data_IF_978949653182
#
_entry.id   IF_978949653182
#
_cell.length_a   1.000
_cell.length_b   1.000
_cell.length_c   1.000
_cell.angle_alpha   90.00
_cell.angle_beta   90.00
_cell.angle_gamma   90.00
#
_symmetry.space_group_name_H-M   'P 1'
#
loop_
_entity.id
_entity.type
_entity.pdbx_description
1 polymer ?
#
# COMPACT_ATOMS: atom_id res chain seq x y z
N UNK A 1 28.02 32.10 -21.03
CA UNK A 1 26.82 31.51 -21.55
C UNK A 1 26.14 32.95 -20.86
N UNK A 2 25.30 33.66 -21.77
CA UNK A 2 24.96 35.27 -21.52
C UNK A 2 23.41 35.05 -21.00
N UNK A 3 23.04 35.70 -19.84
CA UNK A 3 21.94 35.83 -19.11
C UNK A 3 20.54 36.12 -20.01
N UNK A 4 21.14 37.01 -21.14
CA UNK A 4 19.80 37.27 -21.73
C UNK A 4 19.50 35.79 -22.59
N UNK A 5 19.83 35.13 -22.80
CA UNK A 5 19.60 33.78 -23.43
C UNK A 5 18.71 32.98 -22.96
N UNK A 6 18.91 32.99 -21.30
CA UNK A 6 17.76 32.15 -20.21
C UNK A 6 16.34 33.28 -20.34
N UNK A 7 16.64 34.33 -20.32
CA UNK A 7 15.05 34.91 -20.07
C UNK A 7 14.68 35.07 -21.66
N UNK A 8 14.95 34.97 -22.56
CA UNK A 8 14.42 34.06 -23.73
C UNK A 8 13.93 33.17 -23.82
N UNK A 9 13.89 31.82 -23.38
CA UNK A 9 13.20 30.66 -22.57
C UNK A 9 12.16 31.27 -22.02
N UNK A 10 12.26 31.90 -20.95
CA UNK A 10 11.15 32.78 -20.35
C UNK A 10 10.24 33.93 -20.84
N UNK A 11 10.44 34.28 -21.84
CA UNK A 11 10.31 35.53 -22.33
C UNK A 11 8.71 35.47 -22.82
N UNK A 12 7.77 35.28 -22.48
CA UNK A 12 6.24 36.09 -22.18
C UNK A 12 6.01 35.84 -20.80
N UNK A 13 5.34 36.76 -19.83
CA UNK A 13 4.57 37.19 -18.82
C UNK A 13 3.17 35.81 -18.67
N UNK A 14 4.00 34.51 -18.15
CA UNK A 14 2.65 33.68 -17.88
C UNK A 14 1.75 34.41 -17.73
N UNK A 15 0.21 34.71 -18.64
CA UNK A 15 -0.64 35.16 -18.30
C UNK A 15 -1.32 34.78 -16.59
N UNK A 16 -1.59 35.53 -15.90
CA UNK A 16 -1.72 35.46 -14.50
C UNK A 16 -3.03 33.88 -14.34
N UNK A 17 -3.52 33.43 -15.03
CA UNK A 17 -4.09 32.05 -15.28
C UNK A 17 -3.09 30.94 -15.24
N UNK A 18 -2.33 30.89 -16.46
CA UNK A 18 -1.28 29.87 -16.13
C UNK A 18 -0.40 29.56 -14.64
N UNK A 19 -0.19 30.77 -14.28
CA UNK A 19 0.41 30.69 -13.25
C UNK A 19 -0.54 30.65 -11.71
N UNK A 20 -1.68 31.23 -11.93
CA UNK A 20 -2.62 30.17 -10.82
C UNK A 20 -2.69 28.48 -11.15
N UNK A 21 -2.43 28.33 -12.19
CA UNK A 21 -2.80 27.03 -12.64
C UNK A 21 -1.29 26.02 -11.83
N UNK A 22 -0.19 26.48 -12.34
CA UNK A 22 0.82 25.72 -11.42
C UNK A 22 1.18 26.24 -10.79
N UNK A 23 0.65 26.95 -9.28
CA UNK A 23 0.44 27.10 -7.55
C UNK A 23 -0.74 26.04 -8.06
N UNK A 24 -1.59 26.02 -8.09
CA UNK A 24 -2.93 24.98 -7.92
C UNK A 24 -1.70 23.30 -7.90
N UNK A 25 -1.61 23.09 -9.18
CA UNK A 25 -1.13 21.57 -9.42
C UNK A 25 0.55 21.53 -8.16
N UNK A 26 0.79 22.51 -7.76
CA UNK A 26 1.92 22.39 -7.08
C UNK A 26 1.51 21.88 -5.67
N UNK A 27 0.78 22.69 -4.99
CA UNK A 27 0.11 22.16 -4.04
C UNK A 27 -0.63 21.10 -3.90
N UNK A 28 -1.19 20.99 -5.01
CA UNK A 28 -2.11 19.56 -4.85
C UNK A 28 -1.56 18.18 -4.61
N UNK A 29 -0.37 18.94 -5.56
CA UNK A 29 0.74 17.34 -5.64
C UNK A 29 1.69 17.22 -4.62
N UNK A 30 2.45 18.56 -3.75
CA UNK A 30 2.69 18.88 -2.42
C UNK A 30 1.50 17.91 -1.60
N UNK A 31 0.04 18.27 -1.54
CA UNK A 31 -0.61 17.74 -0.21
C UNK A 31 -0.61 15.99 -0.90
N UNK A 32 -0.55 15.63 -1.85
CA UNK A 32 -1.22 14.51 -2.29
C UNK A 32 0.43 13.45 -1.95
N UNK A 33 1.50 14.18 -2.62
CA UNK A 33 2.46 13.02 -2.73
C UNK A 33 3.50 13.40 -1.68
N UNK A 34 3.41 14.75 -0.90
CA UNK A 34 4.33 14.35 0.52
C UNK A 34 3.56 14.35 1.72
N UNK A 35 2.27 15.26 2.04
CA UNK A 35 2.10 15.56 3.79
C UNK A 35 0.77 14.24 3.58
N UNK A 36 0.01 13.71 2.51
CA UNK A 36 -1.26 12.76 3.30
C UNK A 36 0.10 11.44 3.27
N UNK A 37 1.19 11.53 2.29
CA UNK A 37 2.16 9.67 3.59
C UNK A 37 2.75 10.33 4.91
N UNK A 38 2.86 11.69 5.21
CA UNK A 38 3.75 12.33 6.00
C UNK A 38 3.13 11.85 7.18
N UNK A 39 1.47 12.47 6.69
CA UNK A 39 0.41 12.76 7.67
C UNK A 39 0.06 11.45 8.27
N UNK A 40 0.07 10.25 7.46
CA UNK A 40 -0.42 9.02 7.58
C UNK A 40 0.37 8.13 8.90
N UNK A 41 1.75 8.30 8.63
CA UNK A 41 3.28 8.02 9.30
C UNK A 41 2.97 8.54 10.86
N UNK A 42 2.45 10.02 10.47
CA UNK A 42 2.34 10.90 12.00
C UNK A 42 1.10 10.52 12.95
N UNK A 43 -0.43 9.96 12.36
CA UNK A 43 -0.92 9.34 12.81
C UNK A 43 -0.86 7.90 13.66
N UNK A 44 -0.07 7.50 12.99
CA UNK A 44 0.08 6.17 13.42
C UNK A 44 1.39 6.38 14.40
N UNK A 45 1.62 7.62 14.96
CA UNK A 45 2.98 7.41 15.90
C UNK A 45 1.76 7.82 17.57
N UNK A 46 1.95 7.34 18.87
CA UNK A 46 2.99 6.92 19.39
C UNK A 46 2.61 5.13 19.00
N UNK A 47 3.76 4.41 19.38
CA UNK A 47 3.49 3.19 19.38
C UNK A 47 2.41 2.41 20.61
N UNK A 48 1.25 1.72 20.48
CA UNK A 48 0.29 1.17 21.18
C UNK A 48 0.72 0.72 22.26
N UNK A 49 0.28 1.39 23.67
CA UNK A 49 0.39 1.00 24.99
C UNK A 49 -0.66 0.24 25.79
N UNK A 50 -0.74 -0.42 26.80
CA UNK A 50 -1.81 -1.07 27.32
C UNK A 50 -1.92 0.10 28.52
N UNK A 51 -3.29 0.38 28.96
CA UNK A 51 -3.14 0.91 30.40
C UNK A 51 -2.86 0.76 31.24
N UNK A 52 -2.77 -0.98 31.44
CA UNK A 52 -2.21 -1.71 33.00
C UNK A 52 -0.72 -1.24 32.55
N UNK A 53 0.06 -1.31 31.67
CA UNK A 53 1.55 -1.07 31.62
C UNK A 53 1.64 -0.13 32.53
N UNK A 54 2.09 -0.49 34.13
CA UNK A 54 2.85 0.67 35.11
C UNK A 54 3.93 0.89 34.90
N UNK A 55 4.40 1.82 34.65
CA UNK A 55 6.26 2.21 34.49
C UNK A 55 6.38 1.40 35.55
N UNK A 56 7.27 -0.13 35.77
CA UNK A 56 7.54 -0.45 36.87
C UNK A 56 8.94 0.50 36.94
N UNK A 57 9.40 1.12 38.21
CA UNK A 57 10.26 1.62 38.93
C UNK A 57 11.43 0.67 38.80
N UNK A 58 12.48 1.07 38.85
CA UNK A 58 14.12 0.95 38.85
C UNK A 58 14.08 -0.46 39.58
N UNK A 59 13.29 -0.48 40.86
CA UNK A 59 13.63 -1.27 42.29
C UNK A 59 13.58 -2.40 42.10
N UNK A 60 12.97 -3.18 41.97
CA UNK A 60 12.70 -4.67 41.94
C UNK A 60 13.55 -5.26 40.42
N UNK A 61 14.91 -5.24 40.03
CA UNK A 61 14.96 -6.96 39.38
C UNK A 61 16.27 -6.68 40.01
N UNK A 62 17.18 -7.26 40.35
CA UNK A 62 18.06 -8.21 40.61
C UNK A 62 18.18 -9.62 39.18
N UNK A 63 19.15 -9.54 38.70
CA UNK A 63 19.24 -10.24 37.77
C UNK A 63 18.90 -10.48 36.14
N UNK A 64 19.08 -9.04 35.46
CA UNK A 64 19.29 -8.98 34.52
C UNK A 64 20.56 -8.53 33.24
N UNK A 65 21.59 -9.16 32.43
CA UNK A 65 22.14 -9.00 32.24
C UNK A 65 22.79 -7.64 31.71
N UNK A 66 23.66 -7.42 32.01
CA UNK A 66 24.08 -5.63 32.13
C UNK A 66 24.72 -5.16 30.75
N UNK A 67 24.44 -6.12 29.69
CA UNK A 67 24.32 -5.59 28.05
C UNK A 67 23.46 -4.84 27.39
N UNK A 68 21.88 -5.01 27.91
CA UNK A 68 20.76 -4.67 27.79
C UNK A 68 20.41 -2.96 27.33
N UNK A 69 20.69 -2.43 26.15
CA UNK A 69 20.71 -0.99 25.76
C UNK A 69 19.83 -0.45 25.91
N UNK A 70 18.41 -0.82 26.06
CA UNK A 70 17.00 -0.71 26.21
C UNK A 70 16.67 -0.19 27.49
N UNK A 71 17.45 0.52 28.68
CA UNK A 71 17.03 1.17 29.64
C UNK A 71 17.25 2.34 29.15
N UNK A 72 16.42 3.32 29.32
CA UNK A 72 16.18 4.87 29.91
C UNK A 72 15.40 5.09 30.75
N UNK A 73 16.50 5.63 31.97
CA UNK A 73 15.99 5.97 33.20
C UNK A 73 14.53 5.16 33.97
N UNK A 74 15.26 3.55 33.82
CA UNK A 74 14.34 2.71 34.74
C UNK A 74 13.56 2.17 34.45
N UNK A 75 13.21 2.63 32.91
CA UNK A 75 11.66 2.06 32.28
C UNK A 75 12.03 1.39 31.28
N UNK A 76 11.88 0.05 30.89
CA UNK A 76 12.16 -0.90 30.20
C UNK A 76 11.10 -0.75 29.34
N UNK A 77 11.29 -0.07 27.64
CA UNK A 77 10.68 -0.10 26.73
C UNK A 77 10.18 -0.91 25.86
N UNK A 78 8.73 -1.29 26.26
CA UNK A 78 7.78 -1.65 24.74
C UNK A 78 8.71 -2.56 23.65
N UNK A 79 9.00 -3.67 23.42
CA UNK A 79 9.74 -3.85 22.29
C UNK A 79 8.31 -4.19 20.85
N UNK A 80 9.12 -2.85 20.17
CA UNK A 80 7.98 -2.83 19.26
C UNK A 80 7.92 -3.63 17.62
N UNK A 81 7.01 -4.36 17.33
CA UNK A 81 6.77 -5.26 16.08
C UNK A 81 5.90 -4.67 15.10
N UNK A 82 6.51 -4.09 13.72
CA UNK A 82 5.81 -3.60 12.59
C UNK A 82 5.12 -4.95 11.88
N UNK A 83 4.06 -4.99 11.61
CA UNK A 83 3.33 -6.43 11.21
C UNK A 83 2.99 -5.72 9.83
N UNK A 84 3.28 -6.18 8.37
CA UNK A 84 3.12 -6.14 6.59
C UNK A 84 2.28 -7.34 6.59
N UNK A 85 1.27 -6.70 5.60
CA UNK A 85 0.41 -8.03 5.36
C UNK A 85 0.92 -8.08 3.65
N UNK A 86 0.93 -8.73 3.16
CA UNK A 86 0.54 -8.60 1.16
C UNK A 86 1.31 -7.56 0.63
N UNK A 87 2.62 -7.45 1.11
CA UNK A 87 3.18 -6.23 -0.14
C UNK A 87 3.02 -6.84 -1.33
N UNK A 88 2.90 -7.65 -2.08
CA UNK A 88 2.37 -8.36 -3.55
C UNK A 88 2.88 -7.21 -4.10
N UNK A 89 4.70 -7.19 -4.05
CA UNK A 89 5.48 -6.39 -5.00
C UNK A 89 4.89 -7.21 -6.59
N UNK A 90 3.96 -5.93 -7.63
CA UNK A 90 3.94 -5.73 -8.20
C UNK A 90 4.43 -6.28 -9.54
N UNK A 91 4.44 -7.67 -10.22
CA UNK A 91 5.09 -7.95 -11.52
C UNK A 91 4.80 -8.63 -12.63
N UNK A 92 5.45 -9.62 -13.79
CA UNK A 92 4.85 -9.45 -14.98
C UNK A 92 3.56 -10.81 -14.92
N UNK A 93 3.40 -11.42 -14.23
CA UNK A 93 2.71 -12.95 -13.50
C UNK A 93 1.04 -12.01 -12.70
N UNK A 94 1.21 -10.36 -12.20
CA UNK A 94 -0.17 -9.60 -11.76
C UNK A 94 -1.04 -9.77 -12.00
N UNK A 95 -1.15 -9.02 -13.41
CA UNK A 95 -2.34 -8.35 -14.29
C UNK A 95 -2.47 -8.48 -15.98
N UNK A 96 -1.37 -9.63 -16.20
CA UNK A 96 -1.89 -9.76 -17.78
C UNK A 96 -1.03 -8.57 -18.55
N UNK A 97 -0.73 -7.81 -17.97
CA UNK A 97 -0.20 -6.58 -18.77
C UNK A 97 1.54 -6.73 -19.60
N UNK A 98 1.77 -6.33 -20.49
CA UNK A 98 3.14 -6.03 -21.06
C UNK A 98 3.28 -5.09 -21.49
N UNK A 99 4.36 -4.82 -21.84
CA UNK A 99 5.87 -3.44 -21.79
C UNK A 99 5.03 -2.15 -21.35
N UNK A 100 5.15 -1.25 -21.50
CA UNK A 100 4.83 -0.18 -21.00
C UNK A 100 4.01 -0.13 -20.06
N UNK A 101 2.77 -0.46 -20.18
CA UNK A 101 1.61 -0.29 -19.03
C UNK A 101 1.77 -1.04 -17.93
N UNK A 102 2.44 -2.10 -17.98
CA UNK A 102 3.49 -3.18 -16.46
C UNK A 102 4.54 -2.15 -16.06
N UNK A 103 5.21 -1.79 -16.57
CA UNK A 103 6.61 -1.09 -16.18
C UNK A 103 5.65 0.01 -15.49
N UNK A 104 4.72 1.08 -15.59
CA UNK A 104 4.47 2.28 -14.95
C UNK A 104 3.31 1.32 -13.91
N UNK A 105 2.49 0.39 -14.19
CA UNK A 105 2.55 -0.09 -12.88
C UNK A 105 3.09 -1.00 -12.09
N UNK A 106 4.09 -1.35 -11.56
CA UNK A 106 5.16 -2.11 -11.43
C UNK A 106 6.01 -0.43 -10.72
N UNK A 107 5.81 0.60 -11.37
CA UNK A 107 6.71 1.79 -10.68
C UNK A 107 6.05 2.47 -9.95
N UNK A 108 4.55 2.82 -10.48
CA UNK A 108 3.91 3.09 -9.26
C UNK A 108 3.72 2.63 -8.10
N UNK A 109 3.32 1.33 -7.63
CA UNK A 109 2.83 0.24 -6.82
C UNK A 109 4.56 0.35 -5.98
N UNK A 110 5.66 0.44 -6.53
CA UNK A 110 6.76 0.62 -5.82
C UNK A 110 7.08 1.91 -5.44
N UNK A 111 6.35 2.90 -5.57
CA UNK A 111 6.74 4.08 -5.32
C UNK A 111 5.90 4.50 -4.11
N UNK A 112 4.67 3.89 -3.95
CA UNK A 112 4.19 3.51 -3.40
C UNK A 112 4.27 3.23 -2.03
N UNK A 113 4.45 2.21 -1.87
CA UNK A 113 5.70 0.99 -0.91
C UNK A 113 6.33 1.85 -0.19
N UNK A 114 7.34 2.15 -1.41
CA UNK A 114 8.84 2.46 -0.60
C UNK A 114 8.87 4.10 -0.05
N UNK A 115 7.96 4.86 -0.42
CA UNK A 115 7.06 6.05 0.12
C UNK A 115 6.61 5.69 1.61
N UNK A 116 5.88 4.99 2.08
CA UNK A 116 4.87 4.67 3.27
C UNK A 116 6.27 3.73 4.24
N UNK A 117 7.10 2.70 3.56
CA UNK A 117 8.49 2.13 3.95
C UNK A 117 9.43 3.13 4.45
N UNK A 118 9.51 4.07 4.19
CA UNK A 118 10.42 4.92 4.69
C UNK A 118 9.35 6.03 5.78
N UNK A 119 8.96 6.43 5.33
CA UNK A 119 8.13 6.98 6.38
C UNK A 119 7.58 6.52 7.73
N UNK A 120 7.47 5.09 7.67
CA UNK A 120 6.76 4.45 8.97
C UNK A 120 8.25 4.18 9.68
N UNK A 121 9.33 3.79 8.77
CA UNK A 121 11.02 3.25 9.65
C UNK A 121 11.18 4.58 10.30
N UNK A 122 11.25 5.73 9.54
CA UNK A 122 11.68 6.59 10.14
C UNK A 122 11.01 7.62 11.46
N UNK A 123 9.50 7.28 11.19
CA UNK A 123 8.94 7.66 12.08
C UNK A 123 8.65 6.87 13.56
N UNK A 124 8.91 5.82 13.16
CA UNK A 124 7.95 4.58 14.28
C UNK A 124 8.99 3.65 14.74
N UNK A 125 10.78 4.01 13.81
CA UNK A 125 11.97 2.88 13.88
C UNK A 125 11.61 1.34 14.70
N UNK A 126 10.69 0.72 14.22
CA UNK A 126 10.48 -0.54 14.92
C UNK A 126 11.72 -1.36 15.20
N UNK A 127 11.74 -2.32 16.32
CA UNK A 127 12.72 -3.46 16.51
C UNK A 127 12.26 -4.50 16.09
N UNK A 128 11.30 -4.70 15.43
CA UNK A 128 11.40 -6.06 14.67
C UNK A 128 10.23 -5.20 13.14
N UNK A 129 9.75 -5.92 12.07
CA UNK A 129 9.38 -5.97 11.38
C UNK A 129 9.01 -7.52 10.64
N UNK A 130 7.83 -7.97 10.64
CA UNK A 130 7.02 -9.38 10.09
C UNK A 130 6.17 -8.65 9.02
N UNK A 131 7.04 -9.68 7.87
CA UNK A 131 5.87 -9.78 7.14
C UNK A 131 5.11 -11.31 6.80
N UNK A 132 3.75 -10.94 6.29
CA UNK A 132 2.65 -12.07 6.66
C UNK A 132 2.90 -12.47 5.07
N UNK A 133 3.65 -13.28 4.22
CA UNK A 133 3.68 -13.57 3.17
C UNK A 133 3.26 -12.56 2.24
N UNK A 134 3.15 -13.83 0.94
CA UNK A 134 2.47 -12.93 -0.51
C UNK A 134 3.67 -11.88 -0.80
N UNK A 135 5.18 -11.56 -0.17
CA UNK A 135 5.83 -11.36 -0.89
C UNK A 135 6.05 -10.34 -2.28
N UNK A 136 5.90 -11.53 -2.78
CA UNK A 136 5.90 -11.18 -4.36
C UNK A 136 4.20 -11.68 -4.90
N UNK A 137 4.22 -10.81 -6.46
CA UNK A 137 1.80 -11.07 -6.67
C UNK A 137 2.83 -13.11 -7.50
N UNK A 138 4.02 -12.65 -8.34
CA UNK A 138 4.70 -13.79 -9.35
C UNK A 138 5.70 -14.87 -8.37
N UNK A 139 5.54 -15.20 -7.22
CA UNK A 139 6.65 -15.42 -6.34
C UNK A 139 7.09 -17.17 -6.82
N UNK A 140 5.67 -17.74 -6.99
CA UNK A 140 5.68 -18.93 -7.65
C UNK A 140 5.79 -19.13 -8.76
N UNK A 141 5.40 -18.71 -9.89
CA UNK A 141 5.48 -18.50 -11.30
C UNK A 141 6.89 -18.38 -11.67
N UNK A 142 7.62 -17.59 -11.44
CA UNK A 142 8.87 -17.75 -12.18
C UNK A 142 9.81 -18.98 -12.26
N UNK A 143 9.94 -19.08 -13.31
CA UNK A 143 10.33 -20.03 -14.34
C UNK A 143 12.43 -20.34 -13.93
N UNK A 144 12.59 -19.10 -14.47
CA UNK A 144 13.95 -18.60 -14.65
C UNK A 144 14.44 -18.41 -12.79
N UNK A 145 15.55 -19.10 -12.20
CA UNK A 145 16.20 -18.68 -11.11
C UNK A 145 16.85 -17.48 -10.42
N UNK A 146 17.12 -16.58 -12.50
CA UNK A 146 17.91 -15.06 -12.25
C UNK A 146 16.51 -14.31 -12.05
N UNK A 147 15.58 -14.46 -12.62
CA UNK A 147 14.57 -13.50 -12.89
C UNK A 147 13.89 -13.70 -11.27
N UNK A 148 13.44 -14.78 -11.16
CA UNK A 148 13.04 -15.11 -9.34
C UNK A 148 14.46 -14.27 -9.00
N UNK A 149 15.53 -14.18 -8.95
CA UNK A 149 16.68 -13.48 -7.97
C UNK A 149 16.40 -11.60 -8.14
N UNK A 150 16.15 -11.21 -9.19
CA UNK A 150 16.17 -9.93 -9.65
C UNK A 150 14.38 -9.14 -8.74
N UNK A 151 13.58 -10.14 -8.95
CA UNK A 151 12.66 -9.71 -7.80
C UNK A 151 12.50 -9.68 -6.19
N UNK A 152 13.38 -10.18 -5.82
CA UNK A 152 14.26 -10.95 -4.84
C UNK A 152 14.82 -9.64 -4.31
N UNK A 153 15.78 -9.24 -4.95
CA UNK A 153 16.45 -8.25 -5.01
C UNK A 153 15.80 -7.04 -5.09
N UNK A 154 15.01 -6.82 -6.10
CA UNK A 154 13.67 -5.08 -5.86
C UNK A 154 12.91 -5.52 -4.52
N UNK A 155 12.95 -6.68 -4.00
CA UNK A 155 11.68 -6.60 -2.85
C UNK A 155 12.64 -5.78 -1.55
N UNK A 156 13.95 -7.02 -1.77
CA UNK A 156 15.06 -6.55 -0.37
C UNK A 156 15.69 -5.20 -0.60
N UNK A 157 15.57 -4.66 -1.83
CA UNK A 157 15.95 -3.14 -1.83
C UNK A 157 14.62 -1.82 -1.33
N UNK A 158 13.25 -2.64 -1.81
CA UNK A 158 12.59 -1.55 -1.60
C UNK A 158 11.88 -1.69 0.34
N UNK A 159 12.16 -3.21 0.59
CA UNK A 159 12.21 -2.64 2.01
C UNK A 159 13.18 -2.96 3.17
N UNK A 160 14.34 -2.80 2.27
CA UNK A 160 15.74 -2.09 3.36
C UNK A 160 15.72 -0.94 4.83
N UNK A 161 15.55 -1.92 5.64
CA UNK A 161 15.71 -1.52 7.15
C UNK A 161 16.40 -0.06 6.93
N UNK A 162 15.93 0.88 7.64
CA UNK A 162 16.81 2.03 7.69
C UNK A 162 17.79 2.16 8.97
N UNK A 163 17.51 1.19 10.30
CA UNK A 163 18.15 1.16 11.09
C UNK A 163 18.74 -0.30 11.08
N UNK A 164 19.61 -1.06 11.01
CA UNK A 164 20.45 -2.16 11.10
C UNK A 164 20.36 -2.66 12.13
N UNK A 165 19.58 -2.83 13.00
CA UNK A 165 19.31 -3.35 13.87
C UNK A 165 17.77 -3.94 14.21
N UNK A 166 17.08 -3.43 13.07
CA UNK A 166 16.00 -3.78 12.85
C UNK A 166 15.74 -5.08 12.64
N UNK A 167 15.13 -5.87 13.06
CA UNK A 167 15.06 -7.56 12.79
C UNK A 167 14.15 -7.68 11.70
N UNK A 168 14.14 -8.73 10.56
CA UNK A 168 13.67 -8.70 9.56
C UNK A 168 12.67 -10.08 9.54
N UNK A 169 11.54 -10.28 9.50
CA UNK A 169 10.65 -11.76 9.83
C UNK A 169 9.92 -11.81 8.60
N UNK A 170 9.78 -13.06 7.61
CA UNK A 170 9.22 -13.34 6.70
C UNK A 170 8.44 -14.72 7.10
N UNK A 171 7.13 -14.83 6.39
CA UNK A 171 6.55 -15.82 5.91
C UNK A 171 6.51 -15.89 4.48
N UNK A 172 6.21 -17.49 4.04
CA UNK A 172 6.02 -17.41 2.95
C UNK A 172 3.83 -17.49 2.80
N UNK A 173 3.54 -17.17 1.86
CA UNK A 173 1.76 -16.54 1.26
C UNK A 173 2.01 -17.64 0.35
N UNK A 174 0.43 -17.74 -0.24
CA UNK A 174 0.20 -18.77 -1.52
C UNK A 174 0.59 -18.05 -2.68
N UNK A 175 0.99 -17.13 -2.90
CA UNK A 175 1.34 -16.11 -4.32
C UNK A 175 3.20 -16.38 -3.96
N UNK A 176 3.75 -16.73 -3.08
CA UNK A 176 5.08 -16.72 -2.69
C UNK A 176 5.38 -18.45 -2.81
N UNK A 177 4.76 -19.23 -2.35
CA UNK A 177 4.78 -20.84 -2.63
C UNK A 177 3.91 -22.04 -3.42
N UNK A 178 2.91 -21.20 -3.47
CA UNK A 178 1.77 -21.48 -4.21
C UNK A 178 0.61 -22.11 -2.69
N UNK A 179 -0.49 -22.84 -2.73
CA UNK A 179 -1.49 -23.41 -1.89
C UNK A 179 -1.73 -25.33 -2.14
N UNK A 180 -1.06 -25.63 -1.07
CA UNK A 180 -1.64 -27.16 -1.04
C UNK A 180 -1.08 -28.21 -2.01
N UNK A 181 -1.98 -28.90 -2.35
CA UNK A 181 -1.04 -29.82 -3.91
C UNK A 181 -0.72 -29.26 -4.91
N UNK A 182 -0.84 -27.43 -4.68
CA UNK A 182 -0.12 -26.91 -6.34
C UNK A 182 1.30 -26.64 -5.84
N UNK A 183 1.73 -26.86 -4.57
CA UNK A 183 2.98 -26.29 -3.93
C UNK A 183 4.35 -27.58 -4.35
N UNK A 184 5.17 -26.82 -5.13
CA UNK A 184 6.15 -27.26 -5.69
C UNK A 184 7.48 -27.26 -5.12
N UNK A 185 8.07 -28.32 -4.10
CA UNK A 185 9.13 -28.42 -3.64
C UNK A 185 10.22 -27.66 -3.68
N UNK A 186 10.55 -27.21 -4.79
CA UNK A 186 11.87 -26.68 -5.65
C UNK A 186 11.44 -24.80 -5.34
N UNK A 187 9.96 -24.64 -5.27
CA UNK A 187 9.85 -23.09 -5.07
C UNK A 187 9.89 -22.70 -3.38
N UNK A 188 9.56 -23.85 -2.81
CA UNK A 188 9.76 -24.03 -1.17
C UNK A 188 11.13 -23.61 -0.76
N UNK A 189 12.03 -24.76 -1.77
CA UNK A 189 13.55 -24.46 -1.00
C UNK A 189 14.13 -22.95 -1.92
N UNK A 190 13.53 -22.48 -3.24
CA UNK A 190 14.25 -21.10 -3.27
C UNK A 190 13.63 -20.19 -2.47
N UNK A 191 12.30 -20.32 -1.87
CA UNK A 191 12.20 -19.30 -1.13
C UNK A 191 12.62 -19.72 0.07
N UNK A 192 13.06 -20.68 0.80
CA UNK A 192 14.02 -20.79 2.20
C UNK A 192 15.32 -20.07 2.00
N UNK A 193 16.24 -20.44 1.01
CA UNK A 193 17.12 -20.03 0.80
C UNK A 193 17.56 -18.41 0.65
N UNK A 194 16.13 -17.80 0.17
CA UNK A 194 16.10 -16.03 0.45
C UNK A 194 15.53 -15.18 1.78
N UNK A 195 14.69 -16.41 2.09
CA UNK A 195 13.70 -15.31 3.75
C UNK A 195 13.55 -16.09 4.87
N UNK A 196 14.40 -17.79 4.54
CA UNK A 196 14.73 -18.54 6.01
C UNK A 196 13.46 -19.47 6.07
N UNK A 197 13.48 -20.66 7.26
CA UNK A 197 12.91 -21.63 6.85
C UNK A 197 11.19 -21.07 7.17
N UNK A 198 10.07 -21.75 6.49
CA UNK A 198 8.69 -21.00 6.36
C UNK A 198 8.22 -21.56 7.60
N UNK A 199 8.47 -22.50 8.35
CA UNK A 199 8.17 -22.27 9.87
C UNK A 199 8.95 -22.18 10.93
N UNK A 200 8.77 -21.49 11.95
CA UNK A 200 9.82 -21.81 13.12
C UNK A 200 9.21 -20.64 14.40
N UNK A 201 9.90 -20.94 15.28
CA UNK A 201 9.73 -20.08 16.94
C UNK A 201 10.92 -19.30 17.34
N UNK A 202 11.01 -18.06 17.48
CA UNK A 202 11.75 -17.01 17.90
C UNK A 202 11.15 -16.47 19.68
N UNK A 203 12.14 -16.21 20.35
CA UNK A 203 11.88 -15.28 21.98
C UNK A 203 11.55 -13.87 21.26
N UNK A 204 10.81 -13.20 21.29
CA UNK A 204 10.63 -11.42 20.77
C UNK A 204 10.77 -11.34 22.86
N UNK A 205 11.81 -10.45 23.02
CA UNK A 205 11.57 -10.13 24.71
C UNK A 205 10.73 -10.74 25.40
N UNK A 206 9.67 -10.56 26.06
CA UNK A 206 8.75 -11.90 26.82
C UNK A 206 8.17 -12.29 25.88
N UNK A 207 8.20 -12.53 24.93
CA UNK A 207 7.33 -13.24 24.24
C UNK A 207 7.48 -14.84 22.93
N UNK A 208 6.88 -15.72 22.71
CA UNK A 208 7.18 -16.73 22.39
C UNK A 208 6.30 -16.00 20.92
N UNK A 209 6.75 -16.09 19.09
CA UNK A 209 6.64 -16.04 18.40
C UNK A 209 7.01 -17.00 17.58
N UNK A 210 5.31 -17.32 16.87
CA UNK A 210 5.61 -18.35 15.82
C UNK A 210 5.33 -18.35 14.86
N UNK A 211 5.96 -18.90 13.98
CA UNK A 211 5.30 -18.43 12.28
C UNK A 211 5.01 -20.12 11.85
N UNK A 212 3.84 -20.29 11.39
CA UNK A 212 3.78 -21.80 10.50
C UNK A 212 2.98 -20.97 9.21
N UNK A 213 4.22 -22.00 8.49
CA UNK A 213 3.60 -22.60 6.08
C UNK A 213 1.90 -23.34 6.75
N UNK A 214 1.24 -22.45 6.91
CA UNK A 214 -0.18 -22.86 6.98
C UNK A 214 -0.31 -23.52 5.13
N UNK A 215 0.13 -22.74 4.61
CA UNK A 215 -0.43 -23.19 3.03
C UNK A 215 0.05 -24.29 2.53
N UNK A 216 1.45 -24.69 3.36
CA UNK A 216 1.79 -26.12 2.89
C UNK A 216 1.48 -27.30 3.91
N UNK A 217 0.96 -27.10 4.78
CA UNK A 217 0.49 -27.76 5.83
C UNK A 217 -1.25 -28.46 4.91
N UNK A 218 -1.64 -28.00 4.34
CA UNK A 218 -3.12 -27.73 3.37
C UNK A 218 -2.98 -28.89 2.42
N UNK A 219 -1.26 -29.08 1.91
CA UNK A 219 -0.97 -30.27 1.08
C UNK A 219 -1.13 -31.98 1.79
N UNK A 220 -1.79 -32.65 0.53
CA UNK A 220 -2.06 -34.00 0.65
C UNK A 220 -0.43 -34.81 0.47
N UNK A 221 0.64 -34.14 -0.59
CA UNK A 221 1.72 -34.69 -0.16
C UNK A 221 2.76 -34.09 0.89
N UNK A 222 3.54 -35.74 1.41
CA UNK A 222 3.93 -35.47 2.55
C UNK A 222 5.29 -35.04 2.26
N UNK A 223 5.69 -34.79 0.93
CA UNK A 223 6.89 -33.78 0.68
C UNK A 223 7.17 -32.32 1.33
N UNK A 224 5.67 -31.92 1.37
CA UNK A 224 5.22 -30.31 1.43
C UNK A 224 4.82 -30.35 2.73
N UNK A 225 3.85 -31.38 3.09
CA UNK A 225 2.89 -30.93 4.17
C UNK A 225 3.96 -31.47 5.51
N UNK A 226 5.03 -32.42 5.50
CA UNK A 226 5.54 -32.81 6.64
C UNK A 226 6.52 -32.36 7.39
N UNK A 227 7.38 -31.59 7.11
CA UNK A 227 8.09 -30.16 7.79
C UNK A 227 7.38 -29.36 8.77
N UNK A 228 6.81 -28.86 7.81
CA UNK A 228 6.12 -28.10 8.45
C UNK A 228 4.67 -28.23 9.90
N UNK A 229 4.38 -29.52 9.92
CA UNK A 229 3.44 -30.06 10.20
C UNK A 229 4.22 -30.78 11.48
N UNK A 230 5.59 -31.32 11.16
CA UNK A 230 6.18 -31.83 12.33
C UNK A 230 6.68 -30.58 13.24
N UNK A 231 7.52 -29.89 12.83
CA UNK A 231 7.37 -28.39 13.59
C UNK A 231 6.53 -28.34 14.82
N UNK A 232 4.90 -28.09 14.02
CA UNK A 232 3.66 -27.86 14.92
C UNK A 232 3.76 -29.28 16.09
N UNK A 233 3.86 -30.18 15.59
CA UNK A 233 3.30 -31.19 16.85
C UNK A 233 4.84 -30.93 17.88
N UNK A 234 5.84 -30.64 17.65
CA UNK A 234 6.84 -30.87 17.98
C UNK A 234 7.37 -29.40 19.11
N UNK A 235 6.45 -28.43 19.01
CA UNK A 235 5.99 -26.78 19.43
C UNK A 235 5.92 -27.31 21.15
N UNK A 236 6.67 -27.17 22.34
CA UNK A 236 6.61 -27.03 23.54
C UNK A 236 5.80 -26.52 23.65
N UNK A 237 4.94 -26.59 25.08
CA UNK A 237 4.33 -25.60 26.50
C UNK A 237 4.91 -24.19 26.41
N UNK A 238 4.83 -23.21 26.20
CA UNK A 238 5.74 -21.98 26.70
C UNK A 238 4.24 -21.77 27.81
N UNK A 239 5.04 -20.95 28.71
CA UNK A 239 5.32 -20.68 30.07
C UNK A 239 4.61 -18.65 29.75
N UNK A 240 5.74 -18.71 28.14
CA UNK A 240 5.38 -17.03 28.00
C UNK A 240 3.97 -17.27 27.13
N UNK A 241 3.37 -15.81 27.07
CA UNK A 241 2.40 -15.41 26.18
C UNK A 241 3.17 -15.95 24.51
N UNK A 242 2.37 -16.26 24.14
CA UNK A 242 2.66 -16.84 22.65
C UNK A 242 1.62 -16.01 21.38
N UNK A 243 2.43 -15.72 20.30
CA UNK A 243 1.87 -14.73 19.13
C UNK A 243 1.69 -15.55 18.16
N UNK A 244 1.04 -16.32 17.40
CA UNK A 244 0.87 -16.98 15.86
C UNK A 244 0.99 -16.26 15.03
N UNK A 245 1.67 -16.34 13.82
CA UNK A 245 1.35 -15.52 12.34
C UNK A 245 1.27 -16.90 11.44
N UNK A 246 -0.06 -16.80 10.69
CA UNK A 246 -0.25 -17.20 9.80
C UNK A 246 -0.68 -16.47 8.46
N UNK A 247 -0.70 -16.84 7.38
CA UNK A 247 -0.82 -16.09 5.81
C UNK A 247 -2.21 -16.14 5.73
N UNK A 248 -2.65 -17.72 5.26
CA UNK A 248 -4.03 -17.31 5.28
C UNK A 248 -4.76 -17.66 6.84
N UNK A 249 -5.43 -16.71 6.84
CA UNK A 249 -6.77 -16.88 8.06
C UNK A 249 -7.22 -18.18 8.32
N UNK A 250 -7.25 -18.42 10.03
CA UNK A 250 -7.80 -19.18 10.13
C UNK A 250 -9.41 -20.02 9.94
N UNK A 251 -9.57 -21.01 9.94
CA UNK A 251 -10.88 -21.43 9.86
C UNK A 251 -12.12 -20.06 10.89
N UNK A 252 -13.32 -19.96 10.08
CA UNK A 252 -14.34 -19.00 10.89
C UNK A 252 -15.55 -19.73 10.12
N UNK A 253 -16.27 -19.45 11.54
CA UNK A 253 -17.99 -20.09 11.45
C UNK A 253 -18.78 -19.10 10.00
N UNK A 254 -19.06 -19.71 9.56
CA UNK A 254 -20.48 -18.92 8.59
C UNK A 254 -21.69 -18.34 9.30
N UNK A 255 -20.77 -16.77 9.21
CA UNK A 255 -22.44 -15.79 10.03
C UNK A 255 -24.26 -16.46 9.60
N UNK A 256 -24.90 -16.88 10.13
CA UNK A 256 -26.15 -16.79 9.55
C UNK A 256 -26.70 -15.28 8.81
N UNK A 257 -26.19 -14.58 7.81
CA UNK A 257 -26.78 -13.51 6.79
C UNK A 257 -27.12 -14.11 5.39
N UNK A 258 -27.94 -15.02 5.73
CA UNK A 258 -29.02 -14.95 4.48
C UNK A 258 -30.34 -14.82 5.26
N UNK A 259 -30.77 -13.83 4.99
CA UNK A 259 -32.01 -13.72 4.79
C UNK A 259 -33.27 -12.99 6.03
N UNK A 260 -32.65 -12.68 7.16
CA UNK A 260 -33.42 -12.58 8.45
C UNK A 260 -32.93 -10.70 8.40
N UNK A 261 -34.30 -9.98 8.66
CA UNK A 261 -33.79 -8.77 9.27
C UNK A 261 -33.46 -8.10 10.44
N UNK A 262 -32.35 -8.65 10.47
CA UNK A 262 -31.63 -7.91 12.29
C UNK A 262 -31.96 -6.40 12.17
N UNK A 263 -32.44 -5.82 12.99
CA UNK A 263 -32.00 -4.58 13.26
C UNK A 263 -31.04 -3.95 13.77
N UNK A 264 -29.62 -4.83 14.17
CA UNK A 264 -28.10 -4.80 14.54
C UNK A 264 -27.27 -6.01 13.92
N UNK A 265 -26.13 -5.43 13.47
CA UNK A 265 -25.40 -6.32 13.18
C UNK A 265 -24.82 -6.96 14.18
N UNK A 266 -24.36 -7.78 13.85
CA UNK A 266 -23.53 -9.13 15.04
C UNK A 266 -22.70 -8.21 15.32
N UNK A 267 -22.27 -8.34 16.76
CA UNK A 267 -20.91 -7.45 17.14
C UNK A 267 -19.72 -8.16 16.25
N UNK A 268 -19.78 -9.41 15.55
CA UNK A 268 -18.65 -10.74 15.48
C UNK A 268 -18.50 -10.36 14.14
N UNK A 269 -18.53 -9.42 13.00
CA UNK A 269 -18.12 -9.47 11.85
C UNK A 269 -16.69 -8.63 10.99
N UNK A 270 -15.94 -9.25 11.59
CA UNK A 270 -14.51 -8.33 11.63
C UNK A 270 -14.25 -7.44 11.94
N UNK A 271 -14.99 -7.08 13.39
CA UNK A 271 -14.74 -5.60 13.79
C UNK A 271 -15.02 -4.63 12.93
N UNK A 272 -15.34 -3.21 13.36
CA UNK A 272 -15.49 -1.73 13.15
C UNK A 272 -14.49 -1.28 11.80
N UNK A 273 -13.36 -1.78 12.43
CA UNK A 273 -12.08 -1.18 11.44
C UNK A 273 -11.84 -1.76 9.91
N UNK A 274 -13.13 -3.46 9.48
CA UNK A 274 -13.23 -3.46 7.86
C UNK A 274 -13.10 -2.55 7.07
N UNK A 275 -12.31 -2.22 6.09
CA UNK A 275 -12.95 -1.60 4.61
C UNK A 275 -14.24 -2.11 4.29
N UNK A 276 -14.42 -3.39 3.83
CA UNK A 276 -15.57 -4.63 3.41
C UNK A 276 -16.69 -4.43 4.04
N UNK A 277 -17.69 -4.26 3.75
CA UNK A 277 -18.99 -4.64 4.33
C UNK A 277 -19.01 -6.32 4.25
N UNK A 278 -18.68 -6.88 3.47
CA UNK A 278 -18.55 -8.70 3.28
C UNK A 278 -17.83 -9.53 4.16
N UNK A 279 -18.02 -10.68 4.81
CA UNK A 279 -16.94 -11.08 5.96
C UNK A 279 -16.34 -11.66 4.71
N UNK A 280 -15.49 -12.21 5.16
CA UNK A 280 -14.13 -13.20 5.39
C UNK A 280 -15.65 -14.97 5.01
N UNK A 281 -15.59 -15.21 3.83
CA UNK A 281 -16.21 -16.62 3.75
C UNK A 281 -15.11 -17.78 3.17
N UNK A 282 -15.85 -18.44 3.59
CA UNK A 282 -14.98 -20.11 3.17
C UNK A 282 -14.95 -19.96 1.72
N UNK A 283 -14.41 -20.24 1.00
CA UNK A 283 -13.76 -20.64 -0.77
C UNK A 283 -12.93 -20.67 -1.20
N UNK A 284 -12.61 -21.66 -2.15
CA UNK A 284 -10.94 -22.01 -2.72
C UNK A 284 -10.97 -21.98 -4.31
N UNK A 285 -10.04 -21.51 -4.90
CA UNK A 285 -10.02 -21.60 -6.61
C UNK A 285 -8.26 -21.87 -6.82
N UNK A 286 -7.57 -21.53 -8.23
CA UNK A 286 -6.55 -22.40 -8.15
C UNK A 286 -5.68 -21.93 -7.38
N UNK A 287 -5.14 -22.45 -6.63
CA UNK A 287 -3.65 -21.92 -5.93
C UNK A 287 -3.98 -21.23 -4.80
N UNK A 288 -5.37 -21.02 -4.21
CA UNK A 288 -5.80 -20.01 -3.13
C UNK A 288 -6.81 -20.35 -2.23
N UNK A 289 -7.21 -20.36 -1.01
CA UNK A 289 -8.11 -20.66 -0.25
C UNK A 289 -8.55 -19.56 0.98
N UNK A 290 -9.79 -19.02 1.16
CA UNK A 290 -9.79 -17.67 1.72
C UNK A 290 -9.20 -17.95 3.45
N UNK A 291 -9.91 -19.07 3.76
CA UNK A 291 -9.81 -19.76 5.48
C UNK A 291 -9.03 -20.66 5.51
N UNK A 292 -8.39 -21.25 6.52
CA UNK A 292 -8.38 -22.70 6.54
C UNK A 292 -9.11 -23.41 6.56
N UNK A 293 -8.62 -24.71 6.40
CA UNK A 293 -9.90 -25.83 7.18
C UNK A 293 -10.17 -25.99 8.41
N UNK A 294 -11.31 -25.89 8.44
CA UNK A 294 -11.89 -26.36 10.36
C UNK A 294 -10.83 -27.36 11.27
N UNK A 295 -10.48 -28.12 10.30
CA UNK A 295 -9.66 -29.09 11.28
C UNK A 295 -8.08 -28.97 11.74
N UNK A 296 -7.60 -28.24 10.07
CA UNK A 296 -6.59 -27.51 10.34
C UNK A 296 -6.28 -26.58 11.39
N UNK A 297 -7.32 -25.60 11.52
CA UNK A 297 -6.99 -24.39 12.35
C UNK A 297 -7.46 -24.82 13.86
N UNK A 298 -8.43 -26.11 14.16
CA UNK A 298 -8.80 -26.74 15.57
C UNK A 298 -6.92 -27.66 16.28
N UNK A 299 -6.56 -28.02 15.17
CA UNK A 299 -5.03 -28.06 15.13
C UNK A 299 -4.14 -27.57 15.36
N UNK A 300 -3.82 -26.37 14.88
CA UNK A 300 -2.86 -25.27 14.66
C UNK A 300 -3.00 -24.42 15.90
N UNK A 301 -4.32 -24.28 16.36
CA UNK A 301 -4.56 -23.53 17.51
C UNK A 301 -4.59 -24.47 19.24
N UNK A 302 -5.07 -25.69 18.66
CA UNK A 302 -4.61 -26.88 19.95
C UNK A 302 -3.13 -27.13 20.41
N UNK A 303 -2.40 -27.39 19.21
CA UNK A 303 -0.93 -27.84 19.20
C UNK A 303 -0.09 -26.54 19.66
N UNK A 304 -0.50 -25.11 18.90
CA UNK A 304 0.80 -24.05 19.35
C UNK A 304 0.12 -23.45 21.17
N UNK A 305 -1.09 -23.76 21.17
CA UNK A 305 -1.26 -23.15 22.28
C UNK A 305 -1.09 -21.82 22.79
N UNK A 306 -1.99 -21.29 21.55
CA UNK A 306 -1.40 -19.69 20.86
C UNK A 306 -2.36 -18.23 21.42
N UNK A 307 -1.99 -17.52 22.22
CA UNK A 307 -3.04 -16.19 22.92
C UNK A 307 -3.33 -15.20 22.21
N UNK A 308 -2.55 -15.47 21.04
CA UNK A 308 -3.21 -14.27 19.76
C UNK A 308 -2.60 -14.65 18.60
N UNK A 309 -3.28 -14.38 17.37
CA UNK A 309 -3.03 -14.46 15.74
C UNK A 309 -3.37 -13.43 15.24
N UNK A 310 -2.09 -13.21 14.61
CA UNK A 310 -2.20 -12.76 13.16
C UNK A 310 -2.68 -13.38 11.81
N UNK A 311 -2.81 -13.07 10.96
CA UNK A 311 -3.13 -13.50 9.37
C UNK A 311 -2.78 -12.18 8.50
N UNK A 312 -2.96 -12.78 7.16
CA UNK A 312 -2.65 -11.87 5.54
C UNK A 312 -3.64 -12.42 4.89
N UNK A 313 -3.07 -12.09 3.82
CA UNK A 313 -4.37 -13.00 2.13
C UNK A 313 -5.27 -12.20 1.93
N UNK A 314 -6.46 -12.29 2.80
CA UNK A 314 -7.96 -11.20 2.57
C UNK A 314 -7.35 -9.49 2.19
N UNK A 315 -6.22 -9.39 2.49
CA UNK A 315 -5.91 -7.48 1.83
C UNK A 315 -6.61 -6.85 2.91
N UNK A 316 -8.24 -7.35 3.55
CA UNK A 316 -8.69 -5.88 4.47
C UNK A 316 -8.40 -6.66 6.14
N UNK A 317 -8.89 -5.58 6.78
CA UNK A 317 -8.87 -5.53 8.23
C UNK A 317 -9.82 -6.53 8.24
N UNK A 318 -9.62 -7.77 9.52
CA UNK A 318 -10.24 -8.31 10.48
C UNK A 318 -10.17 -8.94 11.86
N UNK A 319 -10.84 -8.60 12.81
CA UNK A 319 -11.16 -8.91 13.71
C UNK A 319 -11.93 -10.26 14.46
N UNK A 320 -11.47 -11.37 14.93
CA UNK A 320 -12.35 -12.31 15.16
C UNK A 320 -11.80 -13.22 16.23
N UNK A 321 -12.67 -13.97 17.12
CA UNK A 321 -12.42 -14.38 18.83
C UNK A 321 -12.31 -16.11 18.21
N UNK A 322 -11.56 -16.55 18.04
CA UNK A 322 -11.53 -18.24 18.43
C UNK A 322 -11.79 -18.32 19.85
N UNK A 323 -12.64 -19.75 19.99
CA UNK A 323 -13.13 -20.38 21.40
C UNK A 323 -12.32 -21.67 21.33
N UNK A 324 -11.29 -21.98 22.23
CA UNK A 324 -10.90 -23.31 21.97
C UNK A 324 -10.55 -23.70 23.13
N UNK A 325 -11.36 -24.86 23.38
CA UNK A 325 -12.21 -25.08 24.30
C UNK A 325 -12.35 -23.70 25.78
N UNK A 326 -11.70 -23.74 26.99
CA UNK A 326 -12.00 -22.63 27.55
C UNK A 326 -11.87 -21.34 27.42
N UNK A 327 -10.42 -21.36 26.15
CA UNK A 327 -9.97 -19.89 26.20
C UNK A 327 -10.49 -19.54 24.79
N UNK A 328 -10.47 -17.63 24.69
CA UNK A 328 -10.39 -16.74 24.01
C UNK A 328 -8.96 -16.27 22.98
N UNK A 329 -9.28 -16.95 21.67
CA UNK A 329 -7.91 -17.02 20.92
C UNK A 329 -8.11 -15.61 20.14
N UNK A 330 -8.08 -14.20 20.22
CA UNK A 330 -8.13 -13.33 18.89
C UNK A 330 -7.51 -13.29 17.70
N UNK A 331 -8.28 -13.40 16.78
CA UNK A 331 -7.16 -13.22 15.35
C UNK A 331 -7.32 -12.03 14.75
N UNK A 332 -6.50 -11.11 14.30
CA UNK A 332 -6.18 -10.45 13.56
C UNK A 332 -5.57 -10.73 11.64
N UNK A 333 -6.81 -10.14 10.60
CA UNK A 333 -6.35 -10.17 9.31
C UNK A 333 -5.87 -9.26 9.43
N UNK A 334 -4.56 -8.90 9.10
CA UNK A 334 -3.56 -7.73 8.88
C UNK A 334 -3.92 -7.59 7.16
N UNK A 335 -4.47 -5.65 6.88
CA UNK A 335 -4.44 -4.93 5.47
C UNK A 335 -3.27 -5.99 4.56
N UNK A 336 -3.01 -5.71 3.35
CA UNK A 336 -2.37 -5.67 2.13
C UNK A 336 -1.75 -4.36 2.92
N UNK A 337 -0.09 -4.00 2.13
CA UNK A 337 0.08 -2.53 2.30
C UNK A 337 0.70 -2.37 0.77
N UNK A 338 -0.24 -3.50 -0.26
CA UNK A 338 0.09 -2.72 -1.39
C UNK A 338 -1.26 -1.95 -1.67
N UNK A 339 -1.16 -0.78 -2.81
CA UNK A 339 -2.12 -0.12 -3.17
C UNK A 339 -2.94 -1.08 -4.40
N UNK A 340 -2.75 -2.26 -4.67
CA UNK A 340 -3.11 -2.57 -5.87
C UNK A 340 -3.86 -3.62 -5.65
N UNK A 341 -4.45 -4.03 -4.16
CA UNK A 341 -5.24 -5.42 -3.72
C UNK A 341 -6.11 -4.93 -3.59
N UNK A 342 -7.18 -4.21 -3.91
CA UNK A 342 -8.44 -3.84 -4.32
C UNK A 342 -9.00 -2.91 -2.25
N UNK A 343 -8.40 -2.84 -2.05
CA UNK A 343 -8.62 -1.83 -0.81
C UNK A 343 -8.30 -0.16 -0.63
N UNK A 344 -8.98 0.42 -0.06
CA UNK A 344 -8.49 1.78 -0.39
C UNK A 344 -7.92 2.77 0.16
N UNK A 345 -7.84 2.18 1.52
CA UNK A 345 -6.54 2.75 2.53
C UNK A 345 -5.70 1.40 2.93
N UNK A 346 -4.70 0.70 2.51
CA UNK A 346 -4.16 0.05 2.70
C UNK A 346 -3.28 -0.08 3.94
N UNK A 347 -2.64 -0.94 4.88
CA UNK A 347 -2.33 -1.10 5.92
C UNK A 347 -1.28 -1.51 6.58
N UNK A 348 -0.94 -0.90 8.14
CA UNK A 348 0.20 -1.77 8.81
C UNK A 348 -0.70 -2.13 10.43
N UNK A 349 -0.20 -3.24 11.00
CA UNK A 349 -0.70 -3.14 12.64
C UNK A 349 0.42 -3.08 13.02
N UNK A 350 1.28 -2.40 14.15
CA UNK A 350 1.35 -1.66 15.10
C UNK A 350 1.64 -3.12 16.00
N UNK A 351 2.40 -3.28 16.81
CA UNK A 351 2.13 -4.48 17.94
C UNK A 351 3.41 -3.88 18.94
N UNK A 352 3.06 -3.47 20.21
CA UNK A 352 3.94 -3.48 21.56
C UNK A 352 3.85 -4.80 22.30
N UNK A 353 4.66 -5.15 22.71
CA UNK A 353 5.13 -6.43 23.69
C UNK A 353 5.88 -5.96 24.82
N UNK A 354 5.41 -6.17 26.08
CA UNK A 354 5.70 -5.96 27.11
C UNK A 354 5.64 -7.15 28.46
N UNK A 355 6.39 -7.57 28.89
CA UNK A 355 6.64 -8.29 30.12
C UNK A 355 5.76 -8.04 31.17
N UNK A 356 4.01 -8.36 31.42
CA UNK A 356 2.94 -7.90 32.17
C UNK A 356 3.09 -9.42 32.64
N UNK A 357 2.26 -9.12 33.84
CA UNK A 357 2.14 -10.19 35.18
C UNK A 357 0.99 -11.07 34.55
N UNK A 358 0.01 -10.75 33.19
CA UNK A 358 -1.14 -11.48 33.13
C UNK A 358 -0.75 -11.28 31.44
N UNK A 359 -1.22 -12.84 30.24
CA UNK A 359 -0.67 -12.70 29.26
C UNK A 359 -1.47 -12.00 28.21
N UNK A 360 -2.92 -11.27 28.67
CA UNK A 360 -3.78 -10.52 27.95
C UNK A 360 -3.97 -9.24 27.82
N UNK A 361 -2.65 -8.88 29.24
CA UNK A 361 -2.01 -7.62 28.98
C UNK A 361 -0.92 -7.38 28.46
N UNK A 362 0.39 -8.19 28.03
CA UNK A 362 1.22 -8.80 27.87
C UNK A 362 1.51 -7.76 25.99
N UNK A 363 0.57 -7.79 25.63
CA UNK A 363 0.72 -7.01 24.36
C UNK A 363 -0.49 -5.80 23.89
N UNK A 364 -0.05 -4.80 22.99
CA UNK A 364 -1.07 -3.88 22.84
C UNK A 364 -0.80 -3.69 20.88
N UNK A 365 -1.80 -3.65 20.09
CA UNK A 365 -1.59 -3.52 19.06
C UNK A 365 -2.45 -2.34 18.56
N UNK A 366 -2.87 -1.90 16.97
CA UNK A 366 -3.24 -0.86 16.54
C UNK A 366 -3.16 -0.82 15.16
N UNK A 367 -4.02 -0.92 14.22
CA UNK A 367 -4.21 -0.47 12.75
C UNK A 367 -3.40 0.70 12.65
N UNK A 368 -2.80 0.83 11.65
CA UNK A 368 -2.65 2.06 11.24
C UNK A 368 -2.69 1.97 9.66
N UNK A 369 -3.49 2.91 8.62
CA UNK A 369 -4.11 3.01 7.55
C UNK A 369 -3.14 3.98 7.07
N UNK A 370 -2.77 3.64 5.38
CA UNK A 370 -1.85 4.52 4.65
C UNK A 370 -2.55 4.89 3.82
N UNK A 371 -1.74 6.16 2.43
CA UNK A 371 -2.87 6.84 1.78
C UNK A 371 -3.78 6.03 0.93
N UNK A 372 -4.58 6.69 0.24
CA UNK A 372 -5.63 6.35 -0.67
C UNK A 372 -4.66 7.15 -1.72
N UNK A 373 -3.89 6.18 -2.36
CA UNK A 373 -2.91 6.81 -3.58
C UNK A 373 -4.22 7.13 -4.67
N UNK A 374 -4.84 5.27 -5.07
CA UNK A 374 -6.60 6.20 -5.82
C UNK A 374 -6.89 6.87 -5.80
N UNK A 375 -7.48 7.73 -4.97
CA UNK A 375 -8.09 9.01 -4.69
C UNK A 375 -7.16 10.09 -5.09
N UNK A 376 -5.93 10.23 -4.58
CA UNK A 376 -5.00 11.00 -5.14
C UNK A 376 -4.53 11.22 -6.52
N UNK A 377 -4.55 10.11 -7.49
CA UNK A 377 -4.89 9.64 -8.65
C UNK A 377 -6.01 10.32 -9.67
N UNK A 378 -7.02 9.87 -8.45
CA UNK A 378 -8.49 10.39 -9.46
C UNK A 378 -8.24 11.86 -9.17
N UNK A 379 -7.95 12.54 -8.00
CA UNK A 379 -8.08 14.08 -8.20
C UNK A 379 -7.08 14.80 -8.85
N UNK A 380 -5.85 13.80 -9.36
CA UNK A 380 -5.06 14.55 -10.75
C UNK A 380 -5.35 14.50 -11.95
N UNK A 381 -6.55 13.81 -12.41
CA UNK A 381 -7.10 13.17 -13.65
C UNK A 381 -8.35 14.78 -13.38
N UNK A 382 -9.08 14.45 -12.22
CA UNK A 382 -9.98 15.45 -12.53
C UNK A 382 -9.73 17.45 -12.81
N UNK A 383 -7.91 17.46 -11.99
CA UNK A 383 -7.25 18.46 -11.83
C UNK A 383 -6.79 18.72 -13.41
N UNK A 384 -6.41 18.22 -13.87
CA UNK A 384 -5.85 18.02 -15.23
C UNK A 384 -7.20 18.59 -16.66
N UNK A 385 -8.22 17.47 -16.14
CA UNK A 385 -9.79 17.54 -16.79
C UNK A 385 -9.67 19.30 -16.64
N UNK A 386 -9.83 19.95 -15.75
CA UNK A 386 -10.33 21.16 -15.24
C UNK A 386 -9.20 22.08 -15.60
N UNK A 387 -8.08 22.01 -15.78
CA UNK A 387 -6.90 23.01 -16.68
C UNK A 387 -7.11 22.97 -17.75
N UNK A 388 -7.67 21.74 -18.89
CA UNK A 388 -7.81 21.79 -20.24
C UNK A 388 -8.96 22.60 -20.26
N UNK A 389 -9.86 22.44 -19.58
CA UNK A 389 -11.43 23.52 -19.97
C UNK A 389 -11.44 24.42 -19.88
N UNK A 390 -10.66 25.10 -18.38
CA UNK A 390 -10.53 26.45 -18.17
C UNK A 390 -9.63 27.28 -19.20
N UNK A 391 -8.65 26.38 -19.65
CA UNK A 391 -7.25 27.06 -20.70
C UNK A 391 -7.87 27.26 -22.14
N UNK A 392 -8.97 26.26 -22.64
CA UNK A 392 -9.64 26.31 -23.78
C UNK A 392 -10.43 27.37 -23.43
N UNK A 393 -11.73 27.35 -22.91
CA UNK A 393 -12.26 28.21 -22.33
C UNK A 393 -11.88 29.87 -22.80
N UNK A 394 -10.67 30.15 -21.38
CA UNK A 394 -10.39 31.53 -21.47
C UNK A 394 -9.53 31.65 -22.85
N UNK A 395 -9.22 30.82 -23.75
CA UNK A 395 -8.27 30.74 -25.27
C UNK A 395 -9.14 31.39 -26.04
N UNK A 396 -10.79 30.69 -26.18
CA UNK A 396 -11.80 30.73 -26.94
C UNK A 396 -12.44 32.26 -26.81
N UNK A 397 -12.51 32.66 -25.41
CA UNK A 397 -13.04 33.80 -25.02
C UNK A 397 -12.38 34.70 -25.61
N UNK A 398 -10.86 34.75 -25.49
CA UNK A 398 -10.06 36.21 -26.04
C UNK A 398 -10.27 36.07 -27.73
N UNK A 399 -10.20 34.78 -28.41
CA UNK A 399 -10.79 34.99 -29.82
C UNK A 399 -11.97 34.78 -29.83
N UNK A 400 -12.62 35.07 -29.71
CA UNK A 400 -14.16 35.73 -29.71
C UNK A 400 -14.33 37.62 -29.57
N UNK A 401 -12.82 37.63 -28.41
CA UNK A 401 -13.22 38.83 -27.92
C UNK A 401 -14.13 39.21 -26.87
N UNK A 402 -14.20 38.38 -26.13
CA UNK A 402 -15.32 38.66 -24.95
C UNK A 402 -14.28 38.39 -23.76
N UNK A 403 -12.81 38.69 -23.62
CA UNK A 403 -11.75 38.87 -22.92
C UNK A 403 -10.99 39.62 -23.82
N UNK A 404 -10.20 40.66 -22.85
CA UNK A 404 -9.26 41.75 -23.41
C UNK A 404 -7.89 40.60 -23.59
N UNK A 405 -7.13 41.00 -24.40
CA UNK A 405 -6.12 40.11 -24.80
C UNK A 405 -5.15 40.83 -24.20
N UNK A 406 -4.25 40.18 -23.22
CA UNK A 406 -3.27 40.86 -23.03
C UNK A 406 -2.23 41.16 -23.56
N UNK A 407 -2.56 42.42 -24.44
CA UNK A 407 -0.95 42.29 -25.76
C UNK A 407 -0.81 41.57 -26.75
N UNK A 408 -1.70 41.61 -27.92
CA UNK A 408 -1.17 41.79 -28.94
C UNK A 408 -2.37 42.30 -29.72
N UNK A 409 -2.03 43.28 -30.44
CA UNK A 409 -3.11 43.91 -31.69
C UNK A 409 -2.54 42.92 -32.87
N UNK A 410 -4.15 42.53 -33.79
CA UNK A 410 -4.08 41.90 -34.98
C UNK A 410 -3.94 43.05 -36.04
N UNK A 411 -2.78 43.06 -36.43
CA UNK A 411 -2.47 43.52 -38.17
C UNK A 411 -3.49 43.42 -39.29
N UNK A 412 -4.35 44.56 -39.52
CA UNK A 412 -5.47 43.73 -40.69
C UNK A 412 -4.31 44.73 -42.18
N UNK A 413 -4.22 43.50 -43.12
CA UNK A 413 -4.27 44.21 -44.60
C UNK A 413 -5.51 44.48 -44.73
N UNK A 414 -5.87 45.41 -45.20
CA UNK A 414 -6.95 45.86 -46.43
C UNK A 414 -6.52 45.75 -47.86
N UNK A 415 -7.40 44.80 -48.48
CA UNK A 415 -7.70 44.81 -49.68
C UNK A 415 -9.60 44.52 -50.31
N UNK A 416 -9.83 45.55 -50.77
CA UNK A 416 -11.29 45.55 -51.99
C UNK A 416 -10.90 44.87 -53.24
N UNK A 417 -12.09 44.16 -53.35
CA UNK A 417 -12.38 44.21 -54.80
C UNK A 417 -14.23 43.49 -54.90
N UNK A 418 -14.53 44.05 -55.36
CA UNK A 418 -15.74 44.27 -56.19
C UNK A 418 -16.03 42.83 -56.81
N UNK A 419 -17.32 41.58 -56.46
CA UNK A 419 -17.94 40.79 -56.94
C UNK A 419 -19.10 40.68 -56.29
N UNK A 420 -20.53 40.25 -57.42
CA UNK A 420 -21.57 40.05 -57.38
C UNK A 420 -22.60 39.25 -56.44
N UNK A 421 -23.36 39.87 -55.96
CA UNK A 421 -24.21 39.60 -54.78
C UNK A 421 -24.83 38.25 -53.93
N UNK A 422 -25.02 37.39 -54.97
CA UNK A 422 -25.44 35.97 -54.90
C UNK A 422 -24.58 35.24 -54.26
N UNK A 423 -23.42 34.89 -55.15
CA UNK A 423 -22.06 34.52 -54.87
C UNK A 423 -21.33 35.12 -53.83
N UNK A 424 -21.85 36.01 -53.46
CA UNK A 424 -20.97 37.17 -51.87
C UNK A 424 -21.89 36.17 -51.13
N UNK A 425 -23.22 35.71 -50.82
CA UNK A 425 -23.76 35.20 -49.68
C UNK A 425 -23.00 33.47 -49.42
N UNK A 426 -23.18 32.65 -50.24
CA UNK A 426 -22.44 31.29 -50.25
C UNK A 426 -20.72 31.50 -50.02
N UNK A 427 -20.00 32.52 -50.43
CA UNK A 427 -19.13 32.59 -50.25
C UNK A 427 -18.20 33.19 -48.83
N UNK A 428 -19.52 34.25 -48.32
CA UNK A 428 -19.20 34.73 -47.90
C UNK A 428 -19.62 33.70 -45.73
N UNK A 429 -20.56 32.69 -45.97
CA UNK A 429 -20.96 31.79 -45.74
C UNK A 429 -19.91 30.86 -45.03
N UNK A 430 -19.34 30.20 -46.25
CA UNK A 430 -18.25 29.72 -46.41
C UNK A 430 -16.83 30.35 -45.96
N UNK A 431 -16.44 31.75 -45.81
CA UNK A 431 -15.46 32.02 -45.67
C UNK A 431 -15.54 32.58 -44.10
N UNK A 432 -16.42 32.51 -43.87
CA UNK A 432 -17.25 33.06 -42.10
C UNK A 432 -16.90 31.59 -41.31
N UNK A 433 -17.45 30.27 -41.28
CA UNK A 433 -17.35 28.90 -41.56
C UNK A 433 -15.84 28.78 -41.15
N UNK A 434 -14.81 28.94 -42.59
CA UNK A 434 -13.35 28.77 -42.19
C UNK A 434 -12.79 29.73 -41.47
N UNK A 435 -13.29 31.37 -41.60
CA UNK A 435 -12.89 31.58 -40.42
C UNK A 435 -13.06 31.15 -38.83
N UNK A 436 -14.15 31.12 -38.65
CA UNK A 436 -14.60 30.33 -37.16
C UNK A 436 -13.69 28.96 -37.15
N UNK A 437 -13.22 28.13 -38.19
CA UNK A 437 -13.02 27.05 -37.94
C UNK A 437 -11.26 27.55 -37.64
N UNK A 438 -10.58 28.20 -38.16
CA UNK A 438 -9.15 28.84 -38.02
C UNK A 438 -9.24 29.29 -36.60
N UNK A 439 -9.98 30.37 -35.79
CA UNK A 439 -10.00 30.32 -34.47
C UNK A 439 -9.90 29.91 -33.77
N UNK A 440 -10.80 28.73 -33.90
CA UNK A 440 -11.05 27.28 -33.41
C UNK A 440 -9.55 26.75 -32.87
N UNK A 441 -9.40 26.64 -34.11
CA UNK A 441 -7.58 25.82 -34.38
C UNK A 441 -6.64 27.05 -33.61
N UNK A 442 -6.65 27.41 -33.61
CA UNK A 442 -5.20 28.63 -33.23
C UNK A 442 -5.83 28.51 -31.70
N UNK A 443 -6.78 28.49 -31.26
CA UNK A 443 -7.23 28.39 -29.68
C UNK A 443 -6.81 27.16 -29.06
N UNK A 444 -6.83 25.99 -29.75
CA UNK A 444 -7.07 24.88 -29.48
C UNK A 444 -5.10 24.81 -29.41
N UNK A 445 -4.35 25.04 -30.29
CA UNK A 445 -2.75 25.10 -30.67
C UNK A 445 -2.17 25.97 -29.52
N UNK A 446 -2.82 27.23 -29.07
CA UNK A 446 -2.47 27.53 -28.16
C UNK A 446 -2.84 27.07 -26.43
N UNK A 447 -4.18 26.37 -26.22
CA UNK A 447 -4.27 25.68 -25.34
C UNK A 447 -3.21 24.48 -24.91
N UNK A 448 -2.62 23.81 -26.11
CA UNK A 448 -1.93 22.98 -26.15
C UNK A 448 -0.48 23.25 -25.59
N UNK A 449 -0.21 24.69 -26.24
CA UNK A 449 0.84 25.04 -25.62
C UNK A 449 0.46 25.89 -24.06
N UNK A 450 -0.20 26.09 -23.67
CA UNK A 450 -0.41 26.64 -22.25
C UNK A 450 -0.34 25.15 -21.16
N UNK A 451 -1.16 24.56 -21.47
CA UNK A 451 -1.45 23.09 -21.31
C UNK A 451 0.23 22.64 -20.81
N UNK A 452 1.30 22.22 -21.76
CA UNK A 452 2.72 22.26 -21.16
C UNK A 452 2.99 22.96 -20.48
N UNK A 453 3.04 24.41 -20.55
CA UNK A 453 3.59 25.18 -19.68
C UNK A 453 3.14 24.76 -18.29
N UNK A 454 2.07 24.40 -17.94
CA UNK A 454 1.85 23.74 -16.61
C UNK A 454 2.09 22.30 -16.32
N UNK A 455 2.02 21.56 -17.36
CA UNK A 455 2.19 20.18 -17.30
C UNK A 455 3.89 19.57 -17.23
N UNK A 456 4.69 20.58 -17.67
CA UNK A 456 6.13 19.80 -17.68
C UNK A 456 6.83 20.41 -16.06
N UNK A 457 6.50 21.52 -15.62
CA UNK A 457 6.84 22.05 -14.13
C UNK A 457 5.90 20.89 -13.41
N UNK A 458 4.96 20.97 -13.34
CA UNK A 458 4.20 19.83 -12.73
C UNK A 458 4.56 18.36 -12.27
N UNK A 459 5.23 18.26 -13.67
CA UNK A 459 5.82 16.19 -13.78
C UNK A 459 7.11 16.29 -12.89
N UNK A 460 7.90 17.62 -13.15
CA UNK A 460 8.96 17.41 -12.36
C UNK A 460 9.02 17.82 -11.05
N UNK A 461 8.22 18.51 -10.73
CA UNK A 461 7.65 18.41 -9.09
C UNK A 461 6.96 17.01 -8.57
N UNK A 462 6.03 16.64 -9.50
CA UNK A 462 5.95 15.35 -9.13
C UNK A 462 7.01 14.12 -8.97
N UNK A 463 7.92 14.26 -9.79
CA UNK A 463 9.30 13.24 -9.65
C UNK A 463 10.27 13.59 -8.54
N UNK A 464 10.43 14.45 -8.29
CA UNK A 464 10.89 15.27 -7.19
C UNK A 464 9.98 15.08 -5.90
N UNK A 465 9.07 14.88 -5.59
CA UNK A 465 8.37 14.78 -4.46
C UNK A 465 8.67 13.19 -4.68
N UNK A 466 8.52 12.36 -5.64
CA UNK A 466 8.75 10.68 -5.57
C UNK A 466 10.10 10.35 -5.28
N UNK A 467 10.68 10.68 -5.58
CA UNK A 467 11.90 10.13 -5.71
C UNK A 467 13.21 10.95 -4.28
N UNK A 468 12.82 12.16 -3.64
CA UNK A 468 13.65 12.67 -2.62
C UNK A 468 12.91 12.76 -1.64
N UNK A 469 11.52 13.17 -1.52
CA UNK A 469 10.94 13.90 -0.17
C UNK A 469 10.22 11.81 0.01
#
# INVERSE_FOLDING_TARGET
MNLRQFTKWTGKRSPPLILALKVIWFLSIFTGEYLGFWKASHDCAPWPKSPSWKMRSSASRQELSNNDHRQIDGTVRPYNIMIIGDPQLTDKYSYGRKGVIQWITEFYSDQYMRRNWKKLNRKLRPDAVVFLGDLMDGGREWPDDREWKEEVNRFKALFKPLDSSTKVLYMAGNHDVGFGDGIRTNIVNRFKSEFGDTSYELFLDSHSIVMIDSVSMSSTDPNIHQQPRDFVREIRPSDKPRILFTHVPLYREPSPISGAYRSEPPEDLCGPLRQSKKQIRQGAGYQYQNLMTKELSDYILTQTQADFVFSGDDHDYCEVIHKVGSRQVPEISVNTFSMAQGVRYPGVVLLSLSAAESKTESYANKLCLLPDQISIFIRYGILFGLSILVLLCSNLLEFYGLLKSGGASPTIPSYRQDINKDQQRKNRSLSQHQLHLGKILDALKRTANDIRQVAIPSIVFYLLCALVL
#
